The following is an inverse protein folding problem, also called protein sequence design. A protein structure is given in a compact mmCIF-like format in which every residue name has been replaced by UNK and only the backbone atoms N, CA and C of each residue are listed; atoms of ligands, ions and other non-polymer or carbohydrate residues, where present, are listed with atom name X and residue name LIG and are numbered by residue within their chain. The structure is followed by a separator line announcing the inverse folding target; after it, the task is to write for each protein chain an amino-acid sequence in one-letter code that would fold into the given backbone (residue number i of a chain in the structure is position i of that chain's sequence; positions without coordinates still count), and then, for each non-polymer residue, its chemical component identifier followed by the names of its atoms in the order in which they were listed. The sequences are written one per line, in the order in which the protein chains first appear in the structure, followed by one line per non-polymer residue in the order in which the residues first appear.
data_IF_478904938749
#
_entry.id   IF_478904938749
#
_cell.length_a   1.000
_cell.length_b   1.000
_cell.length_c   1.000
_cell.angle_alpha   90.00
_cell.angle_beta   90.00
_cell.angle_gamma   90.00
#
_symmetry.space_group_name_H-M   'P 1'
#
loop_
_entity.id
_entity.type
_entity.pdbx_description
1 polymer ?
#
# COMPACT_ATOMS: atom_id res chain seq x y z
N UNK A 1 -13.18 13.26 -10.41
CA UNK A 1 -12.34 13.28 -10.62
C UNK A 1 -11.97 12.08 -9.91
N UNK A 2 -11.01 10.85 -10.27
CA UNK A 2 -10.56 9.77 -9.79
C UNK A 2 -9.28 10.35 -8.57
N UNK A 3 -9.26 9.95 -7.55
CA UNK A 3 -7.87 10.35 -6.78
C UNK A 3 -6.63 9.19 -7.02
N UNK A 4 -5.77 9.71 -7.30
CA UNK A 4 -4.65 8.65 -7.04
C UNK A 4 -4.59 8.01 -6.18
N UNK A 5 -3.54 6.85 -5.49
CA UNK A 5 -3.16 5.87 -4.89
C UNK A 5 -1.50 5.87 -4.56
N UNK A 6 -1.27 5.88 -3.16
CA UNK A 6 0.04 5.20 -3.07
C UNK A 6 0.13 3.67 -3.19
N UNK A 7 1.14 3.41 -3.42
CA UNK A 7 1.14 1.72 -3.59
C UNK A 7 1.82 1.23 -2.14
N UNK A 8 1.73 0.12 -1.71
CA UNK A 8 2.38 -0.37 -0.48
C UNK A 8 4.23 -0.02 -1.22
N UNK A 9 4.96 0.19 0.17
CA UNK A 9 6.51 -0.08 -0.17
C UNK A 9 6.74 -0.94 -0.86
N UNK A 10 7.73 -0.71 -1.54
CA UNK A 10 8.41 -2.58 -2.46
C UNK A 10 10.33 -1.75 -1.21
N UNK A 11 10.97 -2.77 -1.16
CA UNK A 11 12.27 -3.01 -0.78
C UNK A 11 12.50 -4.73 -1.46
N UNK A 12 13.18 -4.48 -2.22
CA UNK A 12 13.69 -5.47 -2.89
C UNK A 12 15.53 -6.01 -3.27
N UNK A 13 15.86 -6.50 -2.53
CA UNK A 13 17.17 -6.73 -2.26
C UNK A 13 18.15 -6.21 -1.40
N UNK A 14 18.70 -6.55 -0.26
CA UNK A 14 19.40 -6.20 0.49
C UNK A 14 21.02 -5.40 0.19
N UNK A 15 21.18 -4.69 0.75
CA UNK A 15 22.49 -3.56 0.92
C UNK A 15 23.85 -4.34 0.60
N UNK A 16 24.35 -3.69 -0.61
CA UNK A 16 25.11 -4.67 -0.85
C UNK A 16 27.01 -3.83 -0.59
N UNK A 17 28.16 -4.52 -1.79
CA UNK A 17 29.24 -4.01 -1.35
C UNK A 17 29.05 -2.67 -2.47
N UNK A 18 28.57 -2.69 -3.79
CA UNK A 18 28.62 -2.35 -4.93
C UNK A 18 26.91 -0.99 -4.04
N UNK A 19 26.16 -1.13 -3.81
CA UNK A 19 25.27 -0.23 -2.90
C UNK A 19 23.97 -1.21 -2.99
N UNK A 20 22.82 -0.19 -3.49
CA UNK A 20 20.91 -0.89 -3.42
C UNK A 20 20.47 0.09 -4.76
N UNK A 21 19.39 -0.11 -4.85
CA UNK A 21 18.64 -0.40 -5.80
C UNK A 21 16.91 -0.51 -6.24
N UNK A 22 16.46 0.51 -5.78
CA UNK A 22 15.27 -0.12 -6.30
C UNK A 22 14.34 0.54 -7.54
N UNK A 23 14.94 -0.53 -9.36
CA UNK A 23 14.67 0.66 -10.21
C UNK A 23 13.16 -0.04 -10.46
N UNK A 24 12.51 0.85 -11.06
CA UNK A 24 11.26 0.52 -11.60
C UNK A 24 11.03 -0.74 -12.44
N UNK A 25 11.98 -0.39 -13.14
CA UNK A 25 12.08 -1.67 -14.15
C UNK A 25 11.88 -3.02 -13.66
N UNK A 26 12.81 -3.17 -12.60
CA UNK A 26 12.68 -4.88 -12.06
C UNK A 26 11.65 -4.55 -11.33
N UNK A 27 11.30 -3.97 -10.25
CA UNK A 27 10.14 -3.67 -9.83
C UNK A 27 9.09 -4.52 -10.04
N UNK A 28 8.83 -3.49 -11.41
CA UNK A 28 7.40 -4.07 -12.38
C UNK A 28 7.36 -5.71 -13.21
N UNK A 29 9.07 -6.22 -13.08
CA UNK A 29 8.74 -7.26 -13.41
C UNK A 29 8.68 -8.68 -12.50
N UNK A 30 9.45 -8.28 -10.91
CA UNK A 30 9.11 -9.02 -9.65
C UNK A 30 7.24 -9.04 -9.36
N UNK A 31 6.74 -8.04 -9.26
CA UNK A 31 5.39 -6.94 -8.52
C UNK A 31 4.72 -6.29 -9.61
N UNK A 32 4.39 -7.51 -10.56
CA UNK A 32 3.63 -7.54 -11.50
C UNK A 32 2.21 -7.43 -11.44
N UNK A 33 1.56 -6.03 -12.26
CA UNK A 33 0.35 -5.74 -11.82
C UNK A 33 -0.26 -5.05 -10.24
N UNK A 34 1.01 -4.88 -9.52
CA UNK A 34 1.22 -4.13 -8.37
C UNK A 34 1.12 -2.54 -8.79
N UNK A 35 2.13 -2.19 -9.78
CA UNK A 35 2.74 -0.96 -10.00
C UNK A 35 2.11 -0.62 -11.56
N UNK A 36 2.00 0.90 -11.27
CA UNK A 36 1.22 1.25 -12.88
C UNK A 36 2.60 1.60 -14.09
N UNK A 37 1.90 1.31 -15.10
CA UNK A 37 3.06 1.68 -16.48
C UNK A 37 3.92 2.87 -16.10
N UNK A 38 3.13 4.34 -15.50
CA UNK A 38 3.54 5.80 -15.67
C UNK A 38 3.63 5.53 -14.29
N UNK A 39 4.24 5.67 -12.84
CA UNK A 39 3.95 6.48 -11.84
C UNK A 39 4.05 8.21 -12.07
N UNK A 40 3.30 8.74 -11.35
CA UNK A 40 3.32 10.18 -11.32
C UNK A 40 3.85 10.90 -10.15
N UNK A 41 4.70 10.02 -9.52
CA UNK A 41 5.30 10.50 -8.47
C UNK A 41 5.90 9.25 -7.50
N UNK A 42 6.84 9.17 -7.09
CA UNK A 42 7.27 8.37 -5.81
C UNK A 42 8.00 9.30 -5.09
N UNK A 43 8.07 8.55 -3.51
CA UNK A 43 8.45 8.54 -2.39
C UNK A 43 9.29 7.46 -2.01
N UNK A 44 10.43 7.67 -1.19
CA UNK A 44 11.83 6.87 -0.75
C UNK A 44 12.31 7.58 0.33
N UNK A 45 12.56 6.30 1.15
CA UNK A 45 12.92 6.92 2.81
C UNK A 45 14.67 7.08 2.16
N UNK A 46 15.26 8.35 2.40
CA UNK A 46 16.38 8.20 2.06
C UNK A 46 17.48 9.28 2.76
N UNK A 47 18.39 8.93 2.79
CA UNK A 47 19.12 10.19 3.28
C UNK A 47 19.93 10.97 2.47
N UNK A 48 20.00 12.22 2.48
CA UNK A 48 20.64 13.68 1.65
C UNK A 48 21.69 13.06 0.83
N UNK A 49 21.05 13.18 -0.72
CA UNK A 49 22.38 13.18 -1.82
C UNK A 49 22.23 11.85 -2.53
N UNK A 50 21.19 10.69 -2.75
CA UNK A 50 20.52 9.76 -3.00
C UNK A 50 19.52 10.37 -4.40
N UNK A 51 19.77 10.16 -5.73
CA UNK A 51 19.54 9.92 -7.14
C UNK A 51 18.03 8.73 -6.67
N UNK A 52 17.01 9.81 -6.92
CA UNK A 52 15.47 8.85 -7.64
C UNK A 52 14.66 9.66 -8.67
N UNK A 53 14.11 8.93 -9.01
CA UNK A 53 12.59 9.40 -9.80
C UNK A 53 11.65 8.30 -10.23
N UNK A 54 10.35 8.88 -10.24
CA UNK A 54 9.18 8.22 -10.25
C UNK A 54 9.56 7.26 -11.57
N UNK A 55 9.66 7.83 -12.70
CA UNK A 55 10.29 7.03 -14.27
C UNK A 55 11.53 5.82 -13.64
N UNK A 56 12.25 6.10 -13.12
CA UNK A 56 13.52 5.12 -13.07
C UNK A 56 13.45 4.34 -12.02
N UNK A 57 12.86 5.22 -10.83
CA UNK A 57 13.07 4.00 -9.18
C UNK A 57 14.33 4.58 -8.53
N UNK A 58 14.85 4.31 -7.72
CA UNK A 58 16.21 4.96 -6.42
C UNK A 58 17.35 3.58 -7.22
N UNK A 59 18.55 5.08 -7.19
CA UNK A 59 19.32 3.82 -7.22
C UNK A 59 20.64 4.17 -6.07
N UNK A 60 21.29 4.04 -5.57
CA UNK A 60 22.54 4.22 -4.88
C UNK A 60 23.96 3.66 -4.96
N UNK A 61 24.86 3.90 -5.55
CA UNK A 61 26.02 2.95 -5.67
C UNK A 61 27.35 3.69 -4.40
N UNK A 62 27.77 2.77 -3.74
CA UNK A 62 28.45 2.93 -3.13
C UNK A 62 29.83 3.87 -3.72
N UNK A 63 30.29 3.85 -5.07
CA UNK A 63 31.12 4.43 -5.66
C UNK A 63 30.84 5.68 -5.88
N UNK A 64 29.61 6.14 -5.91
CA UNK A 64 29.52 7.60 -5.82
C UNK A 64 29.29 8.50 -4.30
N UNK A 65 29.37 7.75 -3.95
CA UNK A 65 29.17 8.31 -2.24
C UNK A 65 30.51 8.24 -1.93
N UNK A 66 30.55 10.05 -1.26
CA UNK A 66 31.61 10.59 -0.38
C UNK A 66 31.98 10.45 0.99
N UNK A 67 30.58 10.20 1.47
CA UNK A 67 30.41 9.94 2.96
C UNK A 67 29.94 9.14 3.29
N UNK A 68 28.89 8.66 3.18
CA UNK A 68 27.97 7.68 3.66
C UNK A 68 27.61 6.36 2.56
N UNK A 69 27.73 5.11 3.41
CA UNK A 69 27.53 4.41 2.11
C UNK A 69 26.01 4.04 2.01
N UNK A 70 25.67 4.14 0.99
CA UNK A 70 23.90 3.11 0.68
C UNK A 70 23.47 2.45 2.15
N UNK A 71 22.53 2.50 2.28
CA UNK A 71 21.68 1.99 3.18
C UNK A 71 20.64 1.40 2.46
N UNK A 72 20.10 0.67 3.68
CA UNK A 72 18.50 -0.29 2.43
C UNK A 72 17.45 0.66 3.05
N UNK A 73 16.94 0.48 1.37
CA UNK A 73 15.97 1.92 0.91
C UNK A 73 14.44 1.06 0.26
N UNK A 74 14.19 1.35 0.40
CA UNK A 74 12.62 0.81 -0.66
C UNK A 74 11.42 2.34 -0.92
N UNK A 75 11.04 2.30 -1.40
CA UNK A 75 10.32 3.09 -2.33
C UNK A 75 8.70 2.77 -2.62
N UNK A 76 8.16 4.09 -2.79
CA UNK A 76 6.33 3.72 -2.91
C UNK A 76 5.63 4.98 -4.24
N UNK A 77 5.64 4.54 -4.87
CA UNK A 77 4.80 4.73 -5.86
C UNK A 77 3.67 5.56 -6.19
N UNK A 78 3.20 6.54 -6.48
CA UNK A 78 1.84 7.32 -6.56
C UNK A 78 1.69 6.87 -8.18
N UNK A 79 0.15 6.42 -8.06
CA UNK A 79 -0.26 6.00 -9.66
C UNK A 79 -1.71 7.02 -9.93
N UNK A 80 -2.23 7.21 -11.14
CA UNK A 80 -2.90 7.88 -11.11
C UNK A 80 -4.75 7.06 -10.46
N UNK A 81 -5.73 7.88 -10.21
CA UNK A 81 -6.60 7.43 -10.36
C UNK A 81 -7.34 6.69 -11.10
N UNK A 82 -7.30 6.36 -12.32
CA UNK A 82 -8.01 5.75 -13.07
C UNK A 82 -7.10 4.29 -12.72
N UNK A 83 -6.09 4.42 -12.69
CA UNK A 83 -5.24 2.92 -12.14
C UNK A 83 -5.80 2.47 -10.60
N UNK A 84 -5.87 3.01 -9.63
CA UNK A 84 -6.32 3.21 -8.60
C UNK A 84 -7.71 2.78 -8.35
N UNK A 85 -9.30 3.23 -9.02
CA UNK A 85 -10.29 2.74 -8.96
C UNK A 85 -10.79 1.47 -10.13
N UNK A 86 -10.00 0.45 -10.07
CA UNK A 86 -10.35 -0.15 -11.95
C UNK A 86 -10.99 -1.50 -10.92
N UNK A 87 -10.34 -2.01 -9.21
CA UNK A 87 -10.75 -2.54 -8.92
C UNK A 87 -10.42 -2.18 -7.49
N UNK A 88 -11.49 -2.30 -6.55
CA UNK A 88 -11.20 -1.78 -5.26
C UNK A 88 -12.21 -3.13 -4.53
N UNK A 89 -11.78 -3.27 -3.11
CA UNK A 89 -13.00 -3.89 -2.26
C UNK A 89 -13.65 -2.95 -1.57
N UNK A 90 -14.79 -3.78 -1.12
CA UNK A 90 -15.70 -3.07 -0.12
C UNK A 90 -15.01 -2.28 1.26
N UNK A 91 -15.22 -1.55 2.40
CA UNK A 91 -14.56 -1.19 3.38
C UNK A 91 -14.83 -2.51 4.13
N UNK A 92 -13.63 -2.66 5.15
CA UNK A 92 -13.76 -3.27 5.97
C UNK A 92 -13.19 -2.60 7.68
N UNK A 93 -13.61 -3.19 8.46
CA UNK A 93 -13.96 -2.75 10.10
C UNK A 93 -13.67 -4.18 10.75
N UNK A 94 -12.68 -4.55 11.24
CA UNK A 94 -12.76 -5.85 11.72
C UNK A 94 -12.76 -5.36 13.44
N UNK A 95 -11.90 -4.34 13.97
CA UNK A 95 -11.17 -4.17 14.75
C UNK A 95 -12.01 -2.82 15.62
N UNK A 96 -12.00 -2.94 16.49
CA UNK A 96 -12.99 -1.69 17.69
C UNK A 96 -11.60 -0.48 18.30
N UNK A 97 -11.62 0.62 18.33
CA UNK A 97 -10.35 1.01 19.45
C UNK A 97 -10.36 0.92 20.82
N UNK A 98 -11.58 -0.20 21.11
CA UNK A 98 -11.13 -0.92 22.35
C UNK A 98 -9.84 -1.63 22.77
N UNK A 99 -9.63 -1.23 24.47
CA UNK A 99 -8.26 -1.75 24.32
C UNK A 99 -6.73 -1.17 24.40
N UNK A 100 -5.91 -1.84 23.51
CA UNK A 100 -4.75 -0.76 22.93
C UNK A 100 -5.02 -0.02 21.36
N UNK A 101 -6.16 -0.35 20.68
CA UNK A 101 -5.73 0.53 19.68
C UNK A 101 -6.91 0.08 18.80
N UNK A 102 -6.62 0.65 17.60
CA UNK A 102 -7.38 -0.38 16.26
C UNK A 102 -6.79 -0.53 15.58
N UNK A 103 -6.82 -1.65 15.10
CA UNK A 103 -6.00 -2.55 14.21
C UNK A 103 -7.02 -3.41 13.15
N UNK A 104 -6.38 -2.68 11.90
CA UNK A 104 -7.09 -3.39 10.52
C UNK A 104 -5.92 -4.34 10.07
N UNK A 105 -5.88 -5.26 10.59
CA UNK A 105 -4.37 -5.88 9.58
C UNK A 105 -4.67 -6.68 8.35
N UNK A 106 -3.82 -6.50 7.25
CA UNK A 106 -4.01 -7.25 6.45
C UNK A 106 -4.26 -8.75 6.22
N UNK A 107 -3.62 -9.37 7.33
CA UNK A 107 -3.24 -10.93 7.13
C UNK A 107 -4.75 -11.58 7.95
N UNK A 108 -4.71 -10.79 8.75
CA UNK A 108 -6.19 -11.12 9.71
C UNK A 108 -7.44 -11.16 8.99
N UNK A 109 -7.17 -10.10 7.62
CA UNK A 109 -8.70 -9.31 7.58
C UNK A 109 -8.50 -10.86 6.12
N UNK A 110 -7.60 -10.96 5.48
CA UNK A 110 -7.24 -12.19 4.60
C UNK A 110 -8.00 -13.59 5.12
N UNK A 111 -7.77 -13.34 6.29
CA UNK A 111 -8.48 -14.82 7.14
C UNK A 111 -10.09 -15.08 7.19
N UNK A 112 -10.31 -13.33 7.55
CA UNK A 112 -11.99 -13.53 8.07
C UNK A 112 -12.68 -13.47 6.45
N UNK A 113 -12.15 -12.73 5.77
CA UNK A 113 -12.68 -12.21 4.39
C UNK A 113 -12.50 -12.98 3.27
N UNK A 114 -12.38 -14.41 3.29
CA UNK A 114 -11.40 -14.88 2.23
C UNK A 114 -12.11 -14.94 0.58
N UNK A 115 -11.33 -13.84 -0.26
CA UNK A 115 -11.30 -13.99 -1.50
C UNK A 115 -11.83 -12.75 -1.64
N UNK A 116 -12.41 -11.81 -0.66
CA UNK A 116 -12.47 -10.37 -1.06
C UNK A 116 -11.36 -9.74 -1.03
N UNK A 117 -10.53 -9.87 -0.60
CA UNK A 117 -9.35 -8.88 -0.35
C UNK A 117 -8.56 -9.57 -1.09
N UNK A 118 -7.54 -9.15 -2.39
CA UNK A 118 -6.24 -9.94 -3.15
C UNK A 118 -5.16 -10.26 -2.11
N UNK A 119 -4.05 -11.10 -2.02
CA UNK A 119 -3.15 -11.45 -1.00
C UNK A 119 -1.80 -10.40 -1.11
N UNK A 120 -2.00 -9.57 -2.43
CA UNK A 120 -1.27 -8.72 -2.19
C UNK A 120 -1.55 -7.53 -2.83
N UNK A 121 -2.38 -6.37 -2.27
CA UNK A 121 -2.60 -4.99 -2.58
C UNK A 121 -2.39 -4.31 -2.78
N UNK A 122 -2.28 -3.45 -4.15
CA UNK A 122 -1.81 -2.33 -4.62
C UNK A 122 -1.80 -1.45 -3.66
N UNK A 123 -3.14 -0.65 -2.92
CA UNK A 123 -2.92 0.34 -2.17
C UNK A 123 -4.21 0.01 -1.01
N UNK A 124 -3.78 1.01 -0.21
CA UNK A 124 -4.68 1.27 1.08
C UNK A 124 -5.46 2.41 1.17
N UNK A 125 -6.48 2.40 1.47
CA UNK A 125 -7.62 3.89 1.99
C UNK A 125 -7.96 3.50 3.04
N UNK A 126 -7.68 4.19 4.32
CA UNK A 126 -7.95 4.11 5.28
C UNK A 126 -9.39 5.58 5.74
N UNK A 127 -10.18 5.35 6.42
CA UNK A 127 -11.04 6.16 6.76
C UNK A 127 -11.78 6.02 8.03
N UNK A 128 -12.10 6.72 9.36
CA UNK A 128 -13.06 6.44 9.95
C UNK A 128 -14.34 5.51 9.71
N UNK A 129 -14.69 5.24 11.08
CA UNK A 129 -15.94 4.70 10.42
C UNK A 129 -17.08 5.60 9.58
N UNK A 130 -17.31 6.93 9.89
CA UNK A 130 -17.68 7.80 10.09
C UNK A 130 -17.60 9.02 9.06
N UNK A 131 -16.59 8.43 8.35
CA UNK A 131 -16.13 8.75 6.63
C UNK A 131 -15.04 9.80 7.09
N UNK A 132 -14.79 10.13 7.92
CA UNK A 132 -13.19 11.31 7.45
C UNK A 132 -12.16 10.41 7.38
N UNK A 133 -11.25 10.88 6.35
CA UNK A 133 -9.83 10.35 6.04
C UNK A 133 -9.14 10.22 6.64
N UNK A 134 -8.32 9.26 7.06
CA UNK A 134 -7.51 9.25 8.63
C UNK A 134 -6.36 10.33 8.52
N UNK A 135 -5.72 10.45 7.30
CA UNK A 135 -4.79 11.69 7.06
C UNK A 135 -5.48 12.86 7.43
N UNK A 136 -6.95 13.49 7.75
CA UNK A 136 -7.20 14.43 7.91
C UNK A 136 -7.95 14.35 9.83
N UNK A 137 -7.35 13.56 10.50
CA UNK A 137 -7.50 13.23 12.14
C UNK A 137 -5.92 14.04 12.78
N UNK A 138 -6.47 13.61 13.85
CA UNK A 138 -4.96 13.94 14.89
C UNK A 138 -3.87 12.85 15.24
N UNK A 139 -4.71 11.52 15.20
CA UNK A 139 -3.87 10.25 15.32
C UNK A 139 -2.57 10.01 14.69
N UNK A 140 -1.87 9.42 16.02
CA UNK A 140 -0.69 8.75 15.01
C UNK A 140 -0.60 7.23 14.62
N UNK A 141 -0.21 7.11 13.10
CA UNK A 141 -0.45 5.94 12.94
C UNK A 141 0.45 4.69 13.06
N UNK A 142 0.84 3.69 13.70
CA UNK A 142 1.90 2.98 13.80
C UNK A 142 2.26 1.73 12.40
N UNK A 143 0.72 1.99 11.76
CA UNK A 143 1.14 1.22 10.28
C UNK A 143 0.08 1.99 9.24
N UNK A 144 0.86 2.45 8.30
CA UNK A 144 -0.21 2.60 7.41
C UNK A 144 0.31 2.64 5.61
N UNK A 145 0.04 1.38 5.45
CA UNK A 145 0.20 0.28 4.13
C UNK A 145 -0.13 -0.62 3.67
N UNK A 146 0.02 -0.65 2.59
CA UNK A 146 -0.94 -2.23 1.69
C UNK A 146 -0.63 -3.36 1.94
N UNK A 147 0.86 -3.38 2.25
CA UNK A 147 1.11 -4.75 3.12
C UNK A 147 0.98 -5.10 4.18
N UNK A 148 0.96 -4.27 5.33
CA UNK A 148 0.66 -4.55 6.52
C UNK A 148 -0.78 -4.73 6.87
N UNK A 149 -1.20 -3.52 6.20
CA UNK A 149 -2.53 -3.11 6.94
C UNK A 149 -3.04 -1.46 7.57
N UNK A 150 -3.82 -1.78 8.61
CA UNK A 150 -3.94 -0.09 9.34
C UNK A 150 -3.79 -0.58 10.85
N UNK A 151 -2.79 0.07 11.66
CA UNK A 151 -2.69 0.11 12.99
C UNK A 151 -2.48 1.68 13.49
N UNK A 152 -3.94 2.08 14.42
CA UNK A 152 -3.54 3.14 15.66
C UNK A 152 -3.47 2.12 16.93
N UNK A 153 -2.44 2.97 17.82
CA UNK A 153 -1.94 2.74 19.03
C UNK A 153 -2.31 3.50 20.06
N UNK A 154 -3.36 3.02 20.86
CA UNK A 154 -3.59 3.88 22.08
C UNK A 154 -2.32 4.49 22.82
N UNK A 155 -1.81 3.80 23.27
CA UNK A 155 -0.60 4.38 23.90
C UNK A 155 0.26 5.67 23.41
N UNK A 156 -0.18 5.83 21.60
CA UNK A 156 1.06 6.66 21.03
C UNK A 156 -0.02 7.83 20.83
N UNK A 157 -1.34 7.95 21.38
CA UNK A 157 -2.12 8.65 21.55
C UNK A 157 -2.33 10.06 22.30
N UNK A 158 -1.43 9.94 23.48
CA UNK A 158 -1.34 10.33 24.45
C UNK A 158 -1.97 10.65 25.66
N UNK A 159 -3.34 11.25 26.03
CA UNK A 159 -4.86 11.41 26.52
C UNK A 159 -5.91 10.93 25.69
N UNK A 160 -5.49 10.65 24.55
CA UNK A 160 -6.76 10.29 23.60
C UNK A 160 -6.59 8.88 23.67
N UNK A 161 -7.81 8.18 22.89
CA UNK A 161 -7.66 6.95 22.41
C UNK A 161 -7.91 7.09 20.60
N UNK A 162 -7.82 6.33 19.90
CA UNK A 162 -7.60 5.99 18.33
C UNK A 162 -9.10 6.43 18.42
N UNK A 163 -9.06 6.40 17.22
CA UNK A 163 -10.87 6.87 16.35
C UNK A 163 -10.83 5.42 16.06
N UNK A 164 -11.93 5.06 15.70
CA UNK A 164 -12.71 4.09 14.64
C UNK A 164 -12.47 4.04 13.58
N UNK A 165 -11.69 2.84 12.81
CA UNK A 165 -11.26 3.45 11.32
C UNK A 165 -11.38 1.74 10.41
N UNK A 166 -11.67 1.93 9.38
CA UNK A 166 -12.05 0.78 8.40
C UNK A 166 -11.16 1.31 7.45
N UNK A 167 -10.91 0.09 6.74
CA UNK A 167 -9.78 -0.02 5.35
C UNK A 167 -10.59 -0.13 4.20
N UNK A 168 -9.92 -0.05 3.07
CA UNK A 168 -9.97 -0.58 1.77
C UNK A 168 -9.30 -1.09 1.43
N UNK A 169 -9.29 -1.63 0.03
CA UNK A 169 -7.79 -1.97 -0.31
C UNK A 169 -7.80 -1.85 -2.02
N UNK A 170 -7.12 -1.53 -2.94
CA UNK A 170 -7.25 -1.54 -4.18
C UNK A 170 -6.37 -2.95 -4.53
N UNK A 171 -6.61 -3.55 -5.97
CA UNK A 171 -6.42 -4.67 -5.78
C UNK A 171 -5.40 -4.80 -7.34
N UNK A 172 -4.79 -5.74 -7.88
CA UNK A 172 -4.77 -6.00 -9.33
C UNK A 172 -6.26 -6.36 -10.31
N UNK A 173 -6.72 -5.40 -11.62
CA UNK A 173 -7.84 -5.75 -11.87
C UNK A 173 -8.37 -6.93 -12.37
N UNK A 174 -7.46 -7.97 -12.50
CA UNK A 174 -7.35 -9.18 -12.46
C UNK A 174 -8.22 -10.05 -11.64
N UNK A 175 -7.46 -9.66 -10.32
CA UNK A 175 -8.86 -10.35 -9.57
C UNK A 175 -10.14 -9.69 -9.40
N UNK A 176 -10.43 -8.87 -9.69
CA UNK A 176 -12.06 -8.26 -9.61
C UNK A 176 -12.50 -9.03 -11.07
N UNK A 177 -11.62 -9.00 -11.91
CA UNK A 177 -12.11 -10.15 -13.34
C UNK A 177 -12.40 -11.43 -13.00
N UNK A 178 -11.40 -12.14 -11.83
CA UNK A 178 -11.71 -13.55 -11.54
C UNK A 178 -10.81 -14.38 -12.29
N UNK A 179 -9.34 -13.57 -12.70
CA UNK A 179 -8.30 -14.26 -13.49
C UNK A 179 -6.87 -14.52 -12.78
N UNK A 180 -7.30 -15.06 -11.90
CA UNK A 180 -6.21 -15.32 -10.82
C UNK A 180 -5.71 -16.84 -11.55
N UNK A 181 -4.64 -17.11 -11.75
CA UNK A 181 -4.20 -18.28 -12.39
C UNK A 181 -4.45 -19.48 -11.42
N UNK A 182 -5.18 -20.51 -11.52
CA UNK A 182 -5.59 -22.10 -11.36
C UNK A 182 -7.50 -22.27 -10.67
N UNK A 183 -7.81 -20.99 -10.16
CA UNK A 183 -10.10 -21.20 -10.29
C UNK A 183 -10.08 -20.67 -11.37
N UNK A 184 -10.98 -21.67 -12.44
CA UNK A 184 -12.06 -21.21 -13.35
C UNK A 184 -13.35 -21.19 -12.43
N UNK A 185 -14.05 -20.71 -11.93
CA UNK A 185 -15.39 -20.49 -11.40
C UNK A 185 -16.25 -19.47 -11.76
N UNK A 186 -17.71 -19.75 -12.48
CA UNK A 186 -18.75 -18.78 -12.49
C UNK A 186 -18.48 -17.91 -11.52
N UNK A 187 -18.68 -16.67 -11.34
CA UNK A 187 -18.64 -15.90 -10.75
C UNK A 187 -19.93 -14.80 -11.12
N UNK A 188 -20.43 -14.39 -10.43
CA UNK A 188 -21.91 -13.72 -10.86
C UNK A 188 -20.76 -12.23 -9.49
N UNK A 189 -20.54 -11.63 -10.66
CA UNK A 189 -19.77 -10.11 -10.54
C UNK A 189 -20.31 -9.39 -9.56
N UNK A 190 -20.81 -9.53 -8.42
CA UNK A 190 -21.16 -8.46 -7.38
C UNK A 190 -20.16 -8.74 -6.31
N UNK A 191 -19.34 -8.82 -5.94
CA UNK A 191 -18.19 -8.77 -4.82
C UNK A 191 -17.50 -7.12 -5.16
N UNK A 192 -17.28 -6.81 -6.65
CA UNK A 192 -16.17 -5.77 -6.45
C UNK A 192 -16.68 -4.71 -7.32
N UNK A 193 -18.37 -4.94 -7.24
CA UNK A 193 -19.47 -3.76 -8.45
C UNK A 193 -19.71 -2.76 -7.91
N UNK A 194 -20.37 -2.79 -6.43
CA UNK A 194 -20.66 -1.91 -6.02
C UNK A 194 -20.63 -0.59 -5.85
N UNK A 195 -20.12 0.27 -6.32
CA UNK A 195 -18.97 1.39 -5.88
C UNK A 195 -18.32 2.26 -6.49
N UNK A 196 -19.45 2.04 -8.40
CA UNK A 196 -18.93 3.54 -9.39
C UNK A 196 -20.22 3.71 -9.81
N UNK A 197 -21.01 4.68 -8.32
CA UNK A 197 -22.13 5.32 -8.51
C UNK A 197 -21.99 6.89 -8.01
#
# INVERSE_FOLDING_TARGET
FKVPCKTAWFDEGDVSRDGESELLTDLRRKHRTRICSDPVAMEAETVSGIKYSASEGLLCLNSEQTWRQCEDYKVMFTCTGQFCSECRTRWFDHDDPTGNGDYEVLSDLLTMYPREICPQPIAIEVQTVSGEPASSTSDTFLNYDATYGFACVNADQGSRICEDYRVRFTCPKEFCQGMLPGLVFLWNSLICKELVS
#
